data_IF_429032815018
#
_entry.id   IF_429032815018
#
_cell.length_a   1.000
_cell.length_b   1.000
_cell.length_c   1.000
_cell.angle_alpha   90.00
_cell.angle_beta   90.00
_cell.angle_gamma   90.00
#
_symmetry.space_group_name_H-M   'P 1'
#
loop_
_entity.id
_entity.type
_entity.pdbx_description
1 polymer ?
#
# COMPACT_ATOMS: atom_id res chain seq x y z
N UNK A 1 2.26 -11.77 -4.79
CA UNK A 1 1.79 -12.94 -5.58
C UNK A 1 2.50 -14.55 -5.02
N UNK A 2 3.94 -13.93 -5.19
CA UNK A 2 4.67 -15.09 -4.64
C UNK A 2 4.59 -15.96 -3.43
N UNK A 3 4.50 -14.96 -2.24
CA UNK A 3 3.92 -15.70 -1.01
C UNK A 3 2.62 -16.15 -0.76
N UNK A 4 1.24 -15.98 -1.65
CA UNK A 4 0.53 -16.46 -2.01
C UNK A 4 0.60 -17.85 -2.52
N UNK A 5 1.34 -18.00 -3.36
CA UNK A 5 1.64 -19.51 -4.16
C UNK A 5 2.34 -20.15 -3.21
N UNK A 6 2.74 -19.71 -2.37
CA UNK A 6 4.11 -20.08 -1.08
C UNK A 6 2.59 -21.09 -0.15
N UNK A 7 1.89 -19.98 -0.01
CA UNK A 7 1.21 -20.35 1.16
C UNK A 7 -0.24 -21.76 0.59
N UNK A 8 -0.26 -21.08 -0.59
CA UNK A 8 -1.17 -22.45 -1.41
C UNK A 8 -0.70 -23.87 -1.00
N UNK A 9 0.42 -23.61 -1.74
CA UNK A 9 1.29 -25.69 -1.17
C UNK A 9 1.30 -25.70 -0.03
N UNK A 10 2.03 -25.46 1.16
CA UNK A 10 2.01 -25.04 2.35
C UNK A 10 0.44 -25.63 3.12
N UNK A 11 -0.54 -25.50 2.69
CA UNK A 11 -1.49 -25.39 2.85
C UNK A 11 -2.91 -26.46 2.33
N UNK A 12 -1.88 -27.60 1.55
CA UNK A 12 -1.77 -28.65 0.68
C UNK A 12 -3.27 -28.53 -0.52
N UNK A 13 -3.63 -26.92 -1.43
CA UNK A 13 -4.12 -26.30 -1.86
C UNK A 13 -3.27 -26.64 -3.42
N UNK A 14 -3.78 -26.80 -4.66
CA UNK A 14 -3.50 -26.85 -5.60
C UNK A 14 -3.39 -25.62 -6.54
N UNK A 15 -4.07 -24.78 -5.68
CA UNK A 15 -3.95 -23.15 -6.08
C UNK A 15 -2.76 -22.31 -6.51
N UNK A 16 -2.75 -22.33 -7.58
CA UNK A 16 -1.55 -21.24 -8.16
C UNK A 16 -1.79 -19.80 -9.27
N UNK A 17 -1.59 -18.88 -8.64
CA UNK A 17 -1.89 -17.36 -9.36
C UNK A 17 -0.37 -16.97 -10.27
N UNK A 18 -1.05 -17.25 -11.24
CA UNK A 18 0.09 -16.61 -12.83
C UNK A 18 0.02 -15.32 -12.32
N UNK A 19 0.94 -14.77 -13.10
CA UNK A 19 1.13 -12.92 -12.90
C UNK A 19 -0.09 -12.22 -13.26
N UNK A 20 -0.95 -12.76 -14.65
CA UNK A 20 -2.01 -12.35 -15.49
C UNK A 20 -3.26 -12.74 -14.46
N UNK A 21 -3.09 -13.48 -13.80
CA UNK A 21 -4.30 -13.89 -13.12
C UNK A 21 -4.38 -13.17 -11.54
N UNK A 22 -2.78 -12.76 -11.06
CA UNK A 22 -2.93 -12.14 -9.56
C UNK A 22 -3.31 -10.81 -10.25
N UNK A 23 -2.68 -10.11 -10.97
CA UNK A 23 -3.61 -8.91 -11.66
C UNK A 23 -5.02 -8.95 -11.65
N UNK A 24 -5.53 -9.47 -12.27
CA UNK A 24 -6.85 -9.64 -12.72
C UNK A 24 -7.49 -9.47 -10.71
N UNK A 25 -7.14 -10.05 -9.94
CA UNK A 25 -7.51 -10.44 -8.80
C UNK A 25 -7.07 -9.23 -7.80
N UNK A 26 -6.01 -8.13 -8.22
CA UNK A 26 -5.71 -7.16 -7.55
C UNK A 26 -7.03 -5.88 -8.02
N UNK A 27 -8.24 -6.02 -8.76
CA UNK A 27 -9.21 -5.30 -9.03
C UNK A 27 -9.78 -5.40 -7.61
N UNK A 28 -9.74 -5.82 -7.19
CA UNK A 28 -10.45 -5.82 -5.68
C UNK A 28 -9.15 -5.92 -4.29
N UNK A 29 -9.64 -5.00 -3.29
CA UNK A 29 -8.75 -4.93 -1.81
C UNK A 29 -8.66 -5.81 -1.25
N UNK A 30 -7.54 -6.27 -0.35
CA UNK A 30 -7.87 -6.87 0.63
C UNK A 30 -7.37 -8.42 0.34
N UNK A 31 -6.67 -8.91 1.15
CA UNK A 31 -5.48 -9.95 0.46
C UNK A 31 -6.90 -11.61 1.48
N UNK A 32 -7.76 -10.84 1.96
CA UNK A 32 -8.53 -12.01 2.68
C UNK A 32 -9.65 -12.29 1.93
N UNK A 33 -10.25 -10.93 1.64
CA UNK A 33 -11.91 -11.22 1.03
C UNK A 33 -11.42 -11.56 -0.42
N UNK A 34 -10.16 -11.56 -1.02
CA UNK A 34 -9.41 -11.83 -2.69
C UNK A 34 -9.37 -13.58 -1.91
N UNK A 35 -9.21 -13.84 -1.20
CA UNK A 35 -8.76 -15.37 -0.91
C UNK A 35 -10.47 -15.99 -1.17
N UNK A 36 -11.26 -15.38 0.26
CA UNK A 36 -12.32 -16.00 0.49
C UNK A 36 -13.53 -16.35 -1.25
N UNK A 37 -13.19 -15.06 -2.23
CA UNK A 37 -13.50 -14.77 -3.34
C UNK A 37 -13.48 -15.60 -4.42
N UNK A 38 -12.06 -15.93 -4.33
CA UNK A 38 -10.78 -17.03 -4.78
C UNK A 38 -11.73 -18.60 -4.23
N UNK A 39 -11.92 -18.81 -3.21
CA UNK A 39 -12.20 -19.90 -2.87
C UNK A 39 -13.45 -20.37 -3.46
N UNK A 40 -14.69 -19.49 -3.07
CA UNK A 40 -15.75 -19.42 -3.66
C UNK A 40 -15.99 -19.68 -4.85
N UNK A 41 -14.97 -19.28 -5.83
CA UNK A 41 -15.54 -19.35 -7.23
C UNK A 41 -14.72 -21.18 -7.75
N UNK A 42 -13.73 -22.00 -6.45
CA UNK A 42 -13.50 -23.06 -6.65
C UNK A 42 -14.28 -23.92 -6.10
N UNK A 43 -15.53 -24.00 -5.56
CA UNK A 43 -16.45 -24.46 -4.36
C UNK A 43 -15.27 -25.25 -3.48
N UNK A 44 -14.42 -24.75 -2.94
CA UNK A 44 -13.60 -25.00 -2.11
C UNK A 44 -13.49 -24.38 -0.51
N UNK A 45 -14.25 -25.20 0.74
CA UNK A 45 -14.13 -24.25 2.01
C UNK A 45 -12.68 -24.36 2.36
N UNK A 46 -12.18 -23.21 2.57
CA UNK A 46 -10.83 -23.19 3.33
C UNK A 46 -10.87 -21.77 4.55
N UNK A 47 -10.09 -22.26 5.30
CA UNK A 47 -10.11 -21.48 6.73
C UNK A 47 -9.08 -19.84 5.87
N UNK A 48 -10.20 -18.99 5.28
CA UNK A 48 -9.12 -17.82 4.37
C UNK A 48 -8.35 -17.31 5.67
N UNK A 49 -8.82 -16.79 6.97
CA UNK A 49 -8.35 -16.27 8.07
C UNK A 49 -6.54 -16.82 8.66
N UNK A 50 -6.25 -17.88 8.18
CA UNK A 50 -5.68 -19.05 8.54
C UNK A 50 -4.38 -19.07 7.43
N UNK A 51 -5.27 -19.31 6.51
CA UNK A 51 -4.25 -18.97 4.97
C UNK A 51 -3.70 -17.69 4.80
N UNK A 52 -4.56 -16.39 4.94
CA UNK A 52 -3.61 -15.15 5.35
C UNK A 52 -2.70 -15.06 5.99
N UNK A 53 -3.15 -15.45 7.07
CA UNK A 53 -1.47 -15.35 8.07
C UNK A 53 -0.23 -15.86 7.96
N UNK A 54 -0.49 -17.16 6.95
CA UNK A 54 0.55 -17.92 6.47
C UNK A 54 1.19 -17.66 5.07
N UNK A 55 0.43 -16.79 4.44
CA UNK A 55 0.85 -16.04 3.47
C UNK A 55 1.55 -14.51 3.96
N UNK A 56 0.79 -14.07 5.38
CA UNK A 56 1.69 -12.71 5.91
C UNK A 56 3.34 -13.41 5.83
N UNK A 57 2.89 -14.24 6.81
CA UNK A 57 4.21 -15.01 7.35
C UNK A 57 5.42 -15.23 6.05
N UNK A 58 5.16 -15.74 4.83
CA UNK A 58 5.88 -15.96 3.93
C UNK A 58 6.70 -14.39 3.11
N UNK A 59 5.48 -13.70 3.16
CA UNK A 59 6.00 -11.99 3.02
C UNK A 59 6.63 -11.67 4.32
N UNK A 60 6.74 -11.82 5.02
CA UNK A 60 7.43 -11.29 5.88
C UNK A 60 9.33 -11.70 5.96
N UNK A 61 9.15 -13.17 5.62
CA UNK A 61 10.01 -14.01 5.82
C UNK A 61 11.01 -13.53 4.47
N UNK A 62 10.44 -13.28 3.29
CA UNK A 62 10.87 -13.10 1.98
C UNK A 62 11.60 -11.65 2.83
N UNK A 63 10.72 -10.50 3.25
CA UNK A 63 10.93 -8.98 3.53
C UNK A 63 12.45 -9.69 4.44
N UNK A 64 12.54 -9.91 5.00
CA UNK A 64 13.85 -10.31 6.22
C UNK A 64 15.03 -10.56 5.21
N UNK A 65 15.03 -11.62 4.83
CA UNK A 65 15.81 -12.18 3.46
C UNK A 65 16.44 -11.66 2.82
N UNK A 66 15.80 -10.45 2.25
CA UNK A 66 15.77 -10.05 0.76
C UNK A 66 16.02 -8.15 1.11
N UNK A 67 16.90 -7.80 1.13
CA UNK A 67 16.85 -6.09 1.41
C UNK A 67 16.19 -5.70 0.13
N UNK A 68 14.97 -4.97 0.94
CA UNK A 68 14.25 -3.84 0.12
C UNK A 68 14.78 -2.65 -0.76
N UNK A 69 14.77 -2.09 -1.50
CA UNK A 69 14.57 -0.92 -1.85
C UNK A 69 13.38 -0.38 -2.60
N UNK A 70 13.73 1.14 -1.73
CA UNK A 70 12.77 2.50 -2.81
C UNK A 70 12.31 2.12 -3.84
N UNK A 71 11.04 2.25 -3.90
CA UNK A 71 11.35 2.76 -5.34
C UNK A 71 11.36 4.03 -5.72
N UNK A 72 11.91 4.11 -6.98
CA UNK A 72 13.18 4.79 -7.80
C UNK A 72 12.49 6.65 -7.27
N UNK A 73 13.45 7.46 -6.81
CA UNK A 73 12.45 8.70 -6.45
C UNK A 73 12.12 8.80 -4.82
N UNK A 74 11.50 7.74 -4.09
CA UNK A 74 11.18 7.87 -2.47
C UNK A 74 11.95 8.40 -1.76
N UNK A 75 13.27 7.98 -1.63
CA UNK A 75 14.39 8.44 -1.04
C UNK A 75 14.35 9.93 -1.50
N UNK A 76 14.50 10.27 -2.38
CA UNK A 76 14.97 11.83 -2.90
C UNK A 76 13.46 12.68 -2.39
N UNK A 77 12.60 12.57 -2.35
CA UNK A 77 11.04 12.96 -2.05
C UNK A 77 11.12 12.73 -0.43
N UNK A 78 11.74 11.71 0.29
CA UNK A 78 11.72 12.03 1.76
C UNK A 78 12.11 12.64 2.38
N UNK A 79 13.60 12.69 1.93
CA UNK A 79 15.06 13.62 2.12
C UNK A 79 14.45 15.34 2.08
N UNK A 80 13.86 15.45 0.86
CA UNK A 80 13.48 16.81 0.53
C UNK A 80 12.31 17.37 1.20
N UNK A 81 11.46 16.43 1.72
CA UNK A 81 10.47 16.38 2.82
C UNK A 81 11.22 17.33 4.05
N UNK A 82 11.97 16.81 4.71
CA UNK A 82 12.57 16.62 5.64
C UNK A 82 13.73 18.21 5.70
N UNK A 83 14.06 17.68 4.81
CA UNK A 83 15.10 19.36 4.72
C UNK A 83 14.35 20.50 4.21
N UNK A 84 12.84 20.59 4.47
CA UNK A 84 12.34 21.93 4.41
C UNK A 84 11.28 21.85 5.10
N UNK A 85 11.01 21.31 6.16
CA UNK A 85 9.92 20.53 7.42
C UNK A 85 8.82 20.44 7.44
N UNK A 86 8.46 19.80 5.73
CA UNK A 86 7.32 18.93 5.14
C UNK A 86 7.30 17.68 5.92
N UNK A 87 5.59 17.96 6.59
CA UNK A 87 5.18 16.70 7.78
C UNK A 87 5.09 15.23 6.74
N UNK A 88 5.54 14.56 6.69
CA UNK A 88 5.62 13.01 6.35
C UNK A 88 4.38 12.14 6.75
N UNK A 89 3.39 11.60 5.87
CA UNK A 89 2.49 10.23 6.40
C UNK A 89 2.50 8.99 5.96
N UNK A 90 2.53 8.01 6.52
CA UNK A 90 2.91 6.20 6.12
C UNK A 90 1.50 5.89 6.22
N UNK A 91 0.52 6.06 5.35
CA UNK A 91 -1.09 5.95 5.55
C UNK A 91 -1.15 4.69 4.82
N UNK A 92 -1.53 3.36 5.54
CA UNK A 92 -1.92 2.15 4.64
C UNK A 92 -2.98 1.04 5.36
N UNK A 93 -3.41 0.49 4.25
CA UNK A 93 -4.39 -0.40 4.52
C UNK A 93 -3.92 -2.37 5.26
N UNK A 94 -2.20 -1.92 5.52
CA UNK A 94 -1.57 -3.26 6.02
C UNK A 94 -1.61 -2.83 7.40
N UNK A 95 -1.04 -4.44 7.98
CA UNK A 95 -0.78 -4.55 9.25
C UNK A 95 0.12 -4.13 9.85
N UNK A 96 0.32 -3.84 11.48
CA UNK A 96 1.57 -2.99 11.95
C UNK A 96 2.77 -4.19 11.97
N UNK A 97 2.46 -5.86 11.89
CA UNK A 97 3.84 -6.39 11.66
C UNK A 97 4.21 -6.28 10.26
N UNK A 98 3.55 -5.63 9.68
CA UNK A 98 3.77 -5.53 8.17
C UNK A 98 4.82 -4.58 7.94
N UNK A 99 4.57 -3.25 8.76
CA UNK A 99 4.79 -1.72 8.71
C UNK A 99 6.10 -2.31 9.28
N UNK A 100 6.49 -3.11 9.98
CA UNK A 100 7.38 -3.44 11.22
C UNK A 100 8.19 -4.17 10.59
N UNK A 101 8.05 -5.31 9.57
CA UNK A 101 8.99 -5.57 8.20
C UNK A 101 9.23 -4.82 7.58
N UNK A 102 8.52 -3.73 6.80
CA UNK A 102 8.96 -3.17 5.62
C UNK A 102 9.80 -2.30 6.15
N UNK A 103 10.05 -1.27 6.96
CA UNK A 103 10.61 -0.85 8.01
C UNK A 103 11.56 -0.93 8.73
N UNK A 104 12.12 -2.33 8.92
CA UNK A 104 13.39 -3.24 8.89
C UNK A 104 13.82 -3.36 8.41
N UNK A 105 13.60 -3.67 6.51
CA UNK A 105 14.12 -3.83 6.05
C UNK A 105 15.03 -2.76 5.37
N UNK A 106 14.23 -1.69 5.23
CA UNK A 106 14.63 -0.55 4.94
C UNK A 106 15.36 0.54 5.91
N UNK A 107 15.66 0.19 6.70
CA UNK A 107 16.23 1.01 8.50
C UNK A 107 17.51 1.70 7.87
N UNK A 108 18.44 1.12 6.93
CA UNK A 108 19.57 1.62 6.56
C UNK A 108 19.25 2.95 5.70
N UNK A 109 18.01 3.06 5.35
CA UNK A 109 17.21 4.23 4.23
C UNK A 109 16.61 4.46 4.99
N UNK A 110 15.29 4.23 5.03
CA UNK A 110 14.25 5.12 5.61
C UNK A 110 13.72 4.59 7.33
N UNK A 111 13.74 5.27 8.27
CA UNK A 111 13.26 5.33 9.64
C UNK A 111 11.85 5.90 9.91
N UNK A 112 11.40 4.98 10.92
CA UNK A 112 9.84 5.24 11.52
C UNK A 112 10.15 6.58 11.82
N UNK A 113 11.13 7.17 12.39
CA UNK A 113 11.30 8.36 12.79
C UNK A 113 10.96 9.81 11.84
N UNK A 114 11.25 9.08 10.68
CA UNK A 114 10.96 10.12 9.32
C UNK A 114 9.92 10.39 9.72
N UNK A 115 8.30 10.17 10.05
CA UNK A 115 7.45 10.16 9.67
C UNK A 115 6.60 10.72 10.38
N UNK A 116 5.77 11.98 10.83
CA UNK A 116 4.76 12.47 11.76
C UNK A 116 3.84 11.54 12.16
N UNK A 117 3.51 10.45 10.86
CA UNK A 117 2.25 9.55 11.27
C UNK A 117 2.34 8.75 10.50
N UNK A 118 2.11 7.09 11.03
CA UNK A 118 2.37 6.00 10.65
C UNK A 118 0.99 5.36 11.12
N UNK A 119 -0.38 5.11 10.12
CA UNK A 119 -1.16 4.40 10.03
C UNK A 119 -1.11 2.93 9.66
N UNK A 120 -1.37 2.11 10.49
CA UNK A 120 -2.03 0.97 9.99
C UNK A 120 -3.77 1.14 9.22
N UNK A 121 -4.14 -0.72 9.08
CA UNK A 121 -5.27 -0.98 8.76
C UNK A 121 -6.02 -1.37 10.14
N UNK A 122 -5.32 -1.30 11.01
CA UNK A 122 -5.93 -1.41 12.88
C UNK A 122 -6.40 -0.70 12.97
N UNK A 123 -5.98 1.07 12.58
CA UNK A 123 -6.71 2.13 12.85
C UNK A 123 -7.84 2.28 12.27
N UNK A 124 -8.39 1.82 12.02
CA UNK A 124 -9.57 1.99 11.00
C UNK A 124 -10.88 0.96 10.49
N UNK A 125 -12.03 1.31 11.30
CA UNK A 125 -12.91 0.09 11.01
C UNK A 125 -13.50 -0.04 9.53
N UNK A 126 -13.14 1.47 8.69
CA UNK A 126 -13.51 1.03 6.83
C UNK A 126 -12.19 1.17 6.71
N UNK A 127 -11.63 0.33 5.73
CA UNK A 127 -10.04 0.66 4.60
C UNK A 127 -10.60 1.08 3.88
N UNK A 128 -9.22 1.31 3.28
CA UNK A 128 -9.69 1.81 1.41
C UNK A 128 -10.34 1.36 0.60
N UNK A 129 -11.74 1.49 0.16
CA UNK A 129 -11.31 3.44 -0.67
C UNK A 129 -12.10 4.12 0.58
N UNK A 130 -12.33 3.85 1.79
CA UNK A 130 -13.29 4.66 2.97
C UNK A 130 -11.88 5.60 3.28
N UNK A 131 -12.12 6.86 3.67
CA UNK A 131 -11.16 8.42 3.90
C UNK A 131 -10.75 7.76 5.50
N UNK A 132 -11.02 6.57 6.28
CA UNK A 132 -10.66 7.16 7.11
C UNK A 132 -9.79 7.06 7.82
N UNK A 133 -8.50 6.30 7.33
CA UNK A 133 -6.99 6.36 7.68
C UNK A 133 -6.38 7.40 7.39
N UNK A 134 -6.56 8.25 6.35
CA UNK A 134 -6.56 9.56 5.39
C UNK A 134 -6.80 10.63 6.48
N UNK A 135 -8.38 10.65 7.04
CA UNK A 135 -8.67 11.48 8.11
C UNK A 135 -8.02 11.42 9.83
N UNK A 136 -7.92 10.07 9.94
CA UNK A 136 -6.79 9.81 11.17
C UNK A 136 -5.49 11.23 10.88
N UNK A 137 -4.97 10.74 9.60
CA UNK A 137 -3.77 11.29 9.40
C UNK A 137 -3.43 12.91 9.80
N UNK A 138 -4.89 13.25 8.82
CA UNK A 138 -5.06 14.91 8.72
C UNK A 138 -5.28 15.00 10.42
N UNK A 139 -5.96 14.54 11.21
CA UNK A 139 -5.92 15.10 12.97
C UNK A 139 -4.98 14.97 13.32
N UNK A 140 -3.90 13.47 13.41
CA UNK A 140 -2.32 13.40 13.95
C UNK A 140 -1.38 14.37 13.24
N UNK A 141 -1.93 14.67 12.57
CA UNK A 141 -0.34 15.74 12.03
C UNK A 141 -0.73 16.89 11.84
N UNK A 142 -1.93 17.57 12.55
CA UNK A 142 -2.96 18.77 12.62
C UNK A 142 -2.74 19.31 11.56
N UNK A 143 -3.31 18.88 10.52
CA UNK A 143 -3.41 19.49 8.95
C UNK A 143 -4.82 19.59 8.05
N UNK A 144 -4.99 20.53 7.43
CA UNK A 144 -6.12 20.46 6.22
C UNK A 144 -5.86 19.43 5.63
N UNK A 145 -6.60 19.13 4.41
CA UNK A 145 -7.10 18.27 2.94
C UNK A 145 -6.12 19.30 2.36
N UNK A 146 -6.25 20.45 2.19
CA UNK A 146 -5.69 21.16 0.66
C UNK A 146 -4.50 21.75 1.28
N UNK A 147 -3.81 21.03 2.70
CA UNK A 147 -2.49 21.71 2.95
C UNK A 147 -1.35 20.04 2.21
N UNK A 148 -2.47 19.46 1.68
CA UNK A 148 -1.27 17.94 1.65
C UNK A 148 -1.88 17.16 0.68
N UNK A 149 -0.83 16.83 0.30
CA UNK A 149 -1.07 15.95 -1.16
C UNK A 149 -0.92 14.14 -0.81
N UNK A 150 -1.20 13.50 -1.47
CA UNK A 150 -1.19 12.43 -1.46
C UNK A 150 -0.51 11.66 -2.83
N UNK A 151 0.09 10.47 -2.42
CA UNK A 151 1.14 9.82 -3.26
C UNK A 151 0.74 8.17 -3.53
N UNK A 152 -0.04 7.98 -4.28
CA UNK A 152 -0.77 6.54 -4.23
C UNK A 152 -0.65 5.80 -5.11
N UNK A 153 -0.58 3.94 -4.95
CA UNK A 153 -0.03 3.69 -5.85
C UNK A 153 -1.05 2.58 -6.35
N UNK A 154 -2.52 2.63 -6.29
CA UNK A 154 -3.61 1.77 -6.50
C UNK A 154 -4.87 2.71 -6.77
N UNK A 155 -5.71 2.51 -7.39
CA UNK A 155 -7.01 3.00 -7.57
C UNK A 155 -7.67 3.28 -6.29
N UNK A 156 -7.78 2.26 -5.85
CA UNK A 156 -8.40 2.06 -4.32
C UNK A 156 -7.80 3.26 -3.34
N UNK A 157 -6.72 3.38 -3.81
CA UNK A 157 -5.53 4.19 -2.20
C UNK A 157 -6.17 5.99 -2.99
N UNK A 158 -5.96 5.76 -4.00
CA UNK A 158 -6.26 7.26 -4.56
C UNK A 158 -8.00 7.40 -3.89
N UNK A 159 -8.83 6.67 -4.50
CA UNK A 159 -10.33 7.14 -4.45
C UNK A 159 -10.25 7.38 -2.73
N UNK A 160 -9.60 6.73 -2.01
CA UNK A 160 -9.71 7.06 -0.48
C UNK A 160 -8.94 8.18 -0.25
N UNK A 161 -8.05 8.75 -0.64
CA UNK A 161 -7.61 9.98 -0.63
C UNK A 161 -8.57 11.17 -0.95
N UNK A 162 -8.79 11.09 -2.26
CA UNK A 162 -10.02 11.80 -2.63
C UNK A 162 -10.86 12.26 -2.46
N UNK A 163 -11.40 11.07 -1.49
CA UNK A 163 -12.95 11.31 -0.57
C UNK A 163 -12.10 11.39 1.03
N UNK A 164 -11.40 12.00 1.38
CA UNK A 164 -10.90 12.97 2.31
C UNK A 164 -10.81 14.06 2.12
N UNK A 165 -10.91 14.52 0.68
CA UNK A 165 -10.40 15.70 -0.18
C UNK A 165 -9.34 16.12 0.10
N UNK A 166 -8.07 15.36 -0.48
CA UNK A 166 -6.74 15.67 -0.25
C UNK A 166 -6.42 15.21 -1.41
N UNK A 167 -5.69 15.94 -2.16
CA UNK A 167 -4.95 16.03 -3.73
C UNK A 167 -4.40 14.74 -4.13
N UNK A 168 -4.75 14.49 -5.32
CA UNK A 168 -3.70 12.77 -4.98
C UNK A 168 -2.89 12.74 -6.58
N UNK A 169 -1.54 12.30 -6.16
CA UNK A 169 -1.01 11.65 -7.44
C UNK A 169 -0.70 10.18 -7.37
N UNK A 170 -1.41 9.83 -8.77
CA UNK A 170 -1.27 8.26 -8.58
C UNK A 170 0.12 8.20 -9.75
N UNK A 171 0.94 7.27 -8.68
CA UNK A 171 1.99 6.30 -8.82
C UNK A 171 2.60 5.43 -9.14
N UNK A 172 1.83 4.19 -10.06
CA UNK A 172 1.24 3.36 -10.20
C UNK A 172 2.62 2.07 -9.97
N UNK A 173 2.71 1.03 -9.63
CA UNK A 173 3.53 0.06 -9.66
C UNK A 173 3.10 -1.00 -11.15
N UNK A 174 4.16 -1.10 -11.41
CA UNK A 174 4.20 -1.96 -13.31
C UNK A 174 2.83 -3.33 -12.88
N UNK A 175 2.30 -3.23 -11.43
CA UNK A 175 0.66 -4.23 -12.44
C UNK A 175 -0.56 -3.53 -12.29
N UNK A 176 -0.33 -2.25 -12.51
CA UNK A 176 -1.58 -0.95 -11.84
C UNK A 176 -1.11 0.45 -13.01
N UNK A 177 0.02 -0.18 -13.77
CA UNK A 177 0.44 0.97 -14.87
C UNK A 177 -1.39 1.40 -15.66
N UNK A 178 -1.76 -0.02 -16.68
CA UNK A 178 -2.67 -0.04 -17.26
C UNK A 178 -3.98 0.48 -16.48
N UNK A 179 -4.07 1.00 -15.12
CA UNK A 179 -5.32 1.60 -14.39
C UNK A 179 -5.63 3.15 -14.77
N UNK A 180 -6.89 3.74 -14.82
CA UNK A 180 -7.16 5.45 -15.02
C UNK A 180 -6.73 5.86 -13.85
N UNK A 181 -6.83 5.55 -12.73
CA UNK A 181 -6.87 6.61 -11.48
C UNK A 181 -7.85 8.07 -11.85
N UNK A 182 -9.23 7.83 -11.48
CA UNK A 182 -9.94 8.45 -11.80
C UNK A 182 -10.10 9.10 -10.37
N UNK A 183 -10.15 11.04 -11.29
CA UNK A 183 -10.06 11.67 -10.06
C UNK A 183 -8.39 12.49 -9.99
N UNK A 184 -7.75 11.24 -10.00
CA UNK A 184 -5.96 11.78 -9.93
C UNK A 184 -5.70 13.33 -10.04
N UNK A 185 -4.74 14.06 -9.54
CA UNK A 185 -4.30 15.39 -10.03
C UNK A 185 -3.95 14.98 -11.07
N UNK A 186 -2.70 14.24 -11.10
CA UNK A 186 -1.22 13.94 -12.06
C UNK A 186 -1.56 12.28 -11.88
N UNK A 187 -1.23 11.39 -13.32
CA UNK A 187 -0.63 10.10 -13.30
C UNK A 187 0.93 10.12 -13.40
N UNK A 188 2.01 9.86 -12.66
CA UNK A 188 3.22 9.93 -13.04
C UNK A 188 4.10 8.49 -13.30
N UNK A 189 5.03 8.52 -14.04
CA UNK A 189 5.47 7.16 -13.83
C UNK A 189 6.86 7.16 -13.20
N UNK A 190 7.39 8.67 -13.04
CA UNK A 190 8.92 9.19 -12.18
C UNK A 190 8.34 9.85 -11.00
N UNK A 191 9.02 9.31 -9.97
CA UNK A 191 8.84 10.31 -8.56
C UNK A 191 9.87 11.33 -8.55
N UNK A 192 9.91 12.59 -8.93
CA UNK A 192 10.38 13.74 -8.47
C UNK A 192 10.01 15.08 -8.42
N UNK A 193 10.70 15.68 -8.08
CA UNK A 193 10.20 17.15 -7.34
C UNK A 193 9.58 17.93 -8.12
N UNK A 194 10.16 17.97 -9.60
CA UNK A 194 8.94 17.91 -10.54
C UNK A 194 7.59 17.82 -11.11
N UNK A 195 7.59 16.90 -10.78
CA UNK A 195 6.50 16.04 -10.77
C UNK A 195 5.09 16.39 -10.07
N UNK A 196 5.84 16.55 -8.66
CA UNK A 196 5.48 16.68 -7.53
C UNK A 196 5.21 18.26 -7.30
N UNK A 197 5.90 18.83 -7.56
CA UNK A 197 5.58 20.31 -6.47
C UNK A 197 5.76 21.65 -7.46
N UNK A 198 6.12 21.28 -9.10
CA UNK A 198 5.84 22.39 -9.87
C UNK A 198 4.09 22.50 -10.13
N UNK A 199 3.14 22.55 -9.39
CA UNK A 199 1.90 23.07 -9.84
C UNK A 199 1.06 22.91 -8.60
N UNK A 200 1.85 23.15 -7.51
CA UNK A 200 0.94 23.09 -6.00
C UNK A 200 0.87 24.21 -5.28
#
# INVERSE_FOLDING_TARGET
RKSFNKAFKEFGLDWYWSVTEYKKLLENSGGENRLSKYANKKNIKVNTKRLRNLKTKFFNDYLKKNKLKPRPGVLNIINFCKKNDIKLGFATSTTTNNINAIFFTLRNEIKKRDFNFIGSGKLVSKQKPYPDIYKIALKKMNLRSNECLAIEDTEESTESALKAKIRCIAFPGKLQEHKKFKGAYKIIEKLDKKNIFTDL
#
